data_IF_043832740255
#
_entry.id   IF_043832740255
#
_cell.length_a   1.000
_cell.length_b   1.000
_cell.length_c   1.000
_cell.angle_alpha   90.00
_cell.angle_beta   90.00
_cell.angle_gamma   90.00
#
_symmetry.space_group_name_H-M   'P 1'
#
loop_
_entity.id
_entity.type
_entity.pdbx_description
1 polymer ?
#
# COMPACT_ATOMS: atom_id res chain seq x y z
N UNK A 1 -1.67 -9.45 -0.91
CA UNK A 1 -1.01 -8.02 -0.83
C UNK A 1 -1.64 -8.01 0.62
N UNK A 2 -0.68 -7.02 1.31
CA UNK A 2 -0.49 -6.52 2.68
C UNK A 2 -1.41 -5.24 2.73
N UNK A 3 -2.38 -4.85 3.32
CA UNK A 3 -2.98 -3.74 3.72
C UNK A 3 -2.76 -2.78 5.18
N UNK A 4 -1.81 -2.37 5.40
CA UNK A 4 -1.64 -1.63 6.16
C UNK A 4 -1.75 0.35 6.48
N UNK A 5 -3.15 0.26 6.56
CA UNK A 5 -4.04 1.89 6.27
C UNK A 5 -4.11 1.91 7.77
N UNK A 6 -4.64 3.10 7.93
CA UNK A 6 -5.70 3.68 8.35
C UNK A 6 -7.30 3.53 8.40
N UNK A 7 -8.55 4.08 8.88
CA UNK A 7 -9.71 3.16 8.07
C UNK A 7 -10.21 4.31 7.50
N UNK A 8 -10.19 4.44 6.01
CA UNK A 8 -10.77 5.29 5.15
C UNK A 8 -11.57 5.32 4.32
N UNK A 9 -11.63 6.10 3.08
CA UNK A 9 -12.89 5.58 2.08
C UNK A 9 -11.76 4.64 0.96
N UNK A 10 -10.50 5.20 1.16
CA UNK A 10 -10.07 4.03 0.26
C UNK A 10 -9.50 2.49 0.84
N UNK A 11 -9.61 1.96 1.96
CA UNK A 11 -9.22 1.22 2.46
C UNK A 11 -10.05 -0.21 2.04
N UNK A 12 -11.83 0.14 1.41
CA UNK A 12 -12.23 -0.53 1.19
C UNK A 12 -12.11 -0.82 -0.56
N UNK A 13 -11.92 0.42 -0.55
CA UNK A 13 -11.99 0.25 -2.67
C UNK A 13 -10.68 -0.06 -2.72
N UNK A 14 -9.24 -0.52 -1.95
CA UNK A 14 -7.85 -0.69 -1.93
C UNK A 14 -8.84 -2.95 -1.96
N UNK A 15 -9.08 -3.17 -1.12
CA UNK A 15 -9.61 -4.45 -0.62
C UNK A 15 -10.50 -5.37 -1.76
N UNK A 16 -11.58 -4.25 -2.12
CA UNK A 16 -12.54 -4.74 -3.28
C UNK A 16 -11.48 -4.95 -4.80
N UNK A 17 -10.89 -3.99 -5.07
CA UNK A 17 -9.67 -4.06 -5.98
C UNK A 17 -8.99 -5.09 -5.75
N UNK A 18 -8.48 -5.68 -4.89
CA UNK A 18 -7.37 -6.61 -4.83
C UNK A 18 -8.12 -7.57 -4.93
N UNK A 19 -9.36 -7.72 -4.76
CA UNK A 19 -10.20 -9.18 -4.72
C UNK A 19 -11.23 -9.46 -6.22
N UNK A 20 -10.84 -8.27 -6.92
CA UNK A 20 -11.53 -8.30 -7.97
C UNK A 20 -10.09 -8.59 -9.00
N UNK A 21 -9.12 -8.40 -8.82
CA UNK A 21 -8.15 -8.98 -9.85
C UNK A 21 -7.66 -10.32 -9.17
N UNK A 22 -8.62 -11.25 -8.56
CA UNK A 22 -8.56 -12.47 -8.09
C UNK A 22 -7.15 -12.44 -6.54
N UNK A 23 -6.66 -11.86 -5.93
CA UNK A 23 -5.23 -11.86 -5.39
C UNK A 23 -6.42 -11.60 -3.96
N UNK A 24 -5.24 -12.13 -3.10
CA UNK A 24 -5.25 -12.33 -1.76
C UNK A 24 -4.83 -11.16 -0.96
N UNK A 25 -5.89 -10.37 -0.25
CA UNK A 25 -5.78 -9.22 0.82
C UNK A 25 -5.48 -9.89 2.16
N UNK A 26 -4.46 -8.96 2.83
CA UNK A 26 -4.25 -9.50 4.38
C UNK A 26 -4.00 -7.70 4.70
N UNK A 27 -5.25 -7.81 5.85
CA UNK A 27 -5.58 -6.64 6.44
C UNK A 27 -4.43 -6.57 7.74
N UNK A 28 -4.12 -5.34 8.52
CA UNK A 28 -3.33 -5.10 9.40
C UNK A 28 -4.15 -4.12 9.81
N UNK A 29 -3.88 -4.02 11.63
CA UNK A 29 -4.39 -2.99 12.10
C UNK A 29 -3.02 -1.71 12.24
N UNK A 30 -3.12 -0.66 11.55
CA UNK A 30 -2.41 0.67 11.41
C UNK A 30 -1.82 0.96 12.82
N UNK A 31 -1.99 0.47 14.08
CA UNK A 31 -1.78 0.72 15.47
C UNK A 31 -0.23 0.04 15.74
N UNK A 32 -0.10 -1.01 14.59
CA UNK A 32 0.67 -2.24 15.06
C UNK A 32 1.97 -1.68 14.79
N UNK A 33 2.93 -2.05 15.86
CA UNK A 33 3.97 -1.64 15.93
C UNK A 33 4.95 -2.39 14.43
N UNK A 34 6.30 -1.82 14.58
CA UNK A 34 6.71 -2.72 13.26
C UNK A 34 7.21 -3.83 13.83
N UNK A 35 7.58 -4.56 14.91
CA UNK A 35 7.46 -6.00 15.19
C UNK A 35 6.71 -7.08 15.09
N UNK A 36 5.35 -6.66 15.54
CA UNK A 36 4.04 -7.01 15.01
C UNK A 36 3.74 -7.37 13.75
N UNK A 37 3.92 -5.80 12.98
CA UNK A 37 4.10 -5.84 10.99
C UNK A 37 5.04 -7.03 10.53
N UNK A 38 6.25 -6.86 11.13
CA UNK A 38 7.32 -7.93 10.94
C UNK A 38 6.95 -9.09 11.12
N UNK A 39 6.30 -9.81 12.20
CA UNK A 39 5.22 -11.55 12.36
C UNK A 39 4.66 -11.42 11.26
N UNK A 40 3.34 -10.56 10.76
CA UNK A 40 2.41 -10.31 9.94
C UNK A 40 3.32 -10.81 8.09
N UNK A 41 4.04 -9.83 8.09
CA UNK A 41 4.74 -10.13 6.60
C UNK A 41 5.39 -11.56 6.06
N UNK A 42 6.36 -12.24 7.84
CA UNK A 42 6.58 -13.42 7.58
C UNK A 42 5.82 -14.39 7.28
N UNK A 43 4.53 -14.12 8.08
CA UNK A 43 3.15 -15.27 7.92
C UNK A 43 2.60 -14.93 6.35
N UNK A 44 2.58 -13.97 5.89
CA UNK A 44 1.63 -13.83 4.88
C UNK A 44 2.50 -13.69 4.08
N UNK A 45 3.82 -13.21 3.62
CA UNK A 45 4.66 -12.81 2.84
C UNK A 45 4.48 -12.48 1.31
N UNK A 46 3.86 -10.94 1.83
CA UNK A 46 3.18 -10.45 0.64
C UNK A 46 3.70 -10.09 -0.49
N UNK A 47 3.42 -9.78 -1.77
CA UNK A 47 4.55 -9.25 -2.69
C UNK A 47 4.25 -7.60 -2.78
N UNK A 48 3.11 -7.00 -2.00
CA UNK A 48 2.78 -5.40 -2.23
C UNK A 48 2.48 -5.45 -0.86
N UNK A 49 3.03 -3.84 -0.53
CA UNK A 49 2.25 -3.52 0.73
C UNK A 49 1.26 -2.22 -0.08
N UNK A 50 -0.33 -1.82 0.81
CA UNK A 50 -0.83 -0.83 0.59
C UNK A 50 -0.62 0.24 2.16
N UNK A 51 -0.23 1.61 1.77
CA UNK A 51 -0.44 2.08 3.28
C UNK A 51 -0.38 3.77 3.04
N UNK A 52 -0.35 4.25 3.80
CA UNK A 52 0.01 5.58 4.42
C UNK A 52 1.45 6.11 4.08
N UNK A 53 1.29 7.77 4.07
CA UNK A 53 2.59 8.39 3.61
C UNK A 53 3.40 7.85 5.42
N UNK A 54 2.49 8.22 6.78
CA UNK A 54 2.61 8.46 7.60
C UNK A 54 2.81 6.95 8.46
N UNK A 55 2.69 6.21 7.83
CA UNK A 55 3.15 4.75 8.17
C UNK A 55 4.07 4.04 7.44
N UNK A 56 4.79 4.64 6.40
CA UNK A 56 5.47 4.15 5.19
C UNK A 56 6.78 3.80 6.44
N UNK A 57 6.97 4.78 7.08
CA UNK A 57 8.30 4.64 8.06
C UNK A 57 8.47 2.77 8.85
N UNK A 58 7.35 2.09 8.77
CA UNK A 58 7.07 1.10 9.73
C UNK A 58 7.28 -0.16 8.32
N UNK A 59 6.98 0.15 7.73
CA UNK A 59 6.98 -0.91 6.17
C UNK A 59 8.11 -0.81 5.53
N UNK A 60 9.19 0.54 5.07
CA UNK A 60 10.31 0.80 4.28
C UNK A 60 11.25 -0.61 4.32
N UNK A 61 11.57 -0.92 5.85
CA UNK A 61 12.49 -1.73 5.91
C UNK A 61 11.83 -3.58 5.33
N UNK A 62 11.16 -4.00 4.90
CA UNK A 62 10.73 -4.57 4.65
C UNK A 62 10.84 -5.03 2.99
N UNK A 63 11.58 -4.20 2.46
CA UNK A 63 12.25 -4.31 0.91
C UNK A 63 10.58 -4.67 -0.12
N UNK A 64 9.59 -4.45 0.07
CA UNK A 64 8.55 -4.71 -0.46
C UNK A 64 8.06 -3.40 -1.45
N UNK A 65 7.61 -3.68 -2.68
CA UNK A 65 6.84 -3.02 -3.18
C UNK A 65 5.73 -2.09 -2.82
N UNK A 66 5.41 -0.68 -2.11
CA UNK A 66 4.71 0.23 -1.73
C UNK A 66 4.26 0.79 -2.80
N UNK A 67 2.14 0.45 -2.42
CA UNK A 67 1.49 1.65 -2.73
C UNK A 67 0.62 2.87 -1.98
N UNK A 68 1.15 3.99 -1.85
CA UNK A 68 0.90 5.07 -1.05
C UNK A 68 -0.25 5.79 -1.19
N UNK A 69 -1.27 5.83 -0.57
CA UNK A 69 -2.76 6.25 -0.31
C UNK A 69 -2.29 7.56 0.24
N UNK A 70 -3.42 8.01 -0.24
CA UNK A 70 -3.32 9.83 0.25
C UNK A 70 -2.80 10.76 -0.94
N UNK A 71 -2.96 12.38 -0.34
CA UNK A 71 -2.38 13.21 -1.40
C UNK A 71 -0.85 13.01 -0.93
N UNK A 72 -0.52 13.45 -2.85
CA UNK A 72 1.31 13.37 -3.26
C UNK A 72 1.98 13.97 -1.93
N UNK A 73 2.36 13.40 -1.02
CA UNK A 73 3.67 14.18 0.35
C UNK A 73 4.90 13.47 -0.18
N UNK A 74 5.51 13.81 0.17
CA UNK A 74 7.06 14.27 -0.43
C UNK A 74 7.78 12.82 0.16
N UNK A 75 6.88 11.30 0.02
CA UNK A 75 7.63 10.23 0.21
C UNK A 75 8.75 9.85 -0.66
N UNK A 76 9.88 10.53 -0.98
CA UNK A 76 11.29 10.23 -1.17
C UNK A 76 10.91 8.78 -2.37
N UNK A 77 11.72 9.68 -3.51
CA UNK A 77 12.51 8.95 -4.28
C UNK A 77 12.58 7.47 -4.53
N UNK A 78 12.01 6.57 -4.29
CA UNK A 78 12.19 5.09 -4.38
C UNK A 78 11.56 4.59 -5.35
N UNK A 79 11.67 3.94 -6.32
CA UNK A 79 11.84 3.55 -7.69
C UNK A 79 10.72 2.07 -7.50
N UNK A 80 10.27 1.55 -6.03
CA UNK A 80 9.64 1.06 -5.26
C UNK A 80 8.30 1.29 -4.82
N UNK A 81 8.58 2.44 -4.57
CA UNK A 81 7.23 3.18 -3.97
C UNK A 81 6.30 4.26 -5.34
N UNK A 82 5.07 3.85 -5.28
CA UNK A 82 3.71 3.96 -6.48
C UNK A 82 3.20 4.84 -5.75
N UNK A 83 2.59 6.31 -6.29
CA UNK A 83 1.29 6.82 -5.27
C UNK A 83 0.25 6.56 -5.80
N UNK A 84 -0.94 6.50 -5.29
CA UNK A 84 -2.13 5.87 -6.07
C UNK A 84 -2.75 6.84 -6.78
N UNK A 85 -1.77 8.35 -6.71
CA UNK A 85 -2.52 9.21 -7.33
C UNK A 85 -2.55 9.00 -9.18
N UNK A 86 -1.22 9.02 -9.41
CA UNK A 86 -0.22 8.51 -10.43
C UNK A 86 -0.92 7.45 -10.98
N UNK A 87 -1.49 6.33 -10.27
CA UNK A 87 -1.75 5.44 -10.79
C UNK A 87 -3.24 5.83 -11.80
N UNK A 88 -3.89 6.70 -10.81
CA UNK A 88 -5.12 7.33 -11.51
C UNK A 88 -4.54 8.15 -12.54
N UNK A 89 -3.94 8.61 -12.28
CA UNK A 89 -3.62 9.75 -13.37
C UNK A 89 -2.65 9.08 -15.23
N UNK A 90 -2.79 7.74 -14.93
CA UNK A 90 -1.74 7.24 -16.10
C UNK A 90 -2.73 6.28 -16.85
N UNK A 91 -4.26 6.50 -16.57
CA UNK A 91 -5.25 6.54 -17.17
C UNK A 91 -5.76 7.50 -17.98
N UNK A 92 -5.13 8.76 -17.88
CA UNK A 92 -5.65 9.71 -18.98
C UNK A 92 -4.13 10.12 -19.83
N UNK A 93 -4.73 8.98 -21.12
CA UNK A 93 -3.84 8.91 -21.95
C UNK A 93 -4.76 9.64 -23.09
N UNK A 94 -4.87 10.81 -23.32
CA UNK A 94 -5.34 11.27 -24.32
C UNK A 94 -4.80 11.06 -25.62
N UNK A 95 -4.60 10.07 -26.24
CA UNK A 95 -4.33 9.43 -27.39
C UNK A 95 -4.71 10.69 -28.69
N UNK A 96 -4.19 11.94 -28.74
CA UNK A 96 -3.63 12.33 -30.07
C UNK A 96 -3.25 13.83 -30.10
#
# INVERSE_FOLDING_TARGET
VLIFAPNSIQFPICFFSIVAIGAIASTTNPLYTTQELAKQVKDSKPKLVITVAELYDKVKGFNLPAVILGPNSNVTSNPNVIHFNDLLNHNHNPSS
#
